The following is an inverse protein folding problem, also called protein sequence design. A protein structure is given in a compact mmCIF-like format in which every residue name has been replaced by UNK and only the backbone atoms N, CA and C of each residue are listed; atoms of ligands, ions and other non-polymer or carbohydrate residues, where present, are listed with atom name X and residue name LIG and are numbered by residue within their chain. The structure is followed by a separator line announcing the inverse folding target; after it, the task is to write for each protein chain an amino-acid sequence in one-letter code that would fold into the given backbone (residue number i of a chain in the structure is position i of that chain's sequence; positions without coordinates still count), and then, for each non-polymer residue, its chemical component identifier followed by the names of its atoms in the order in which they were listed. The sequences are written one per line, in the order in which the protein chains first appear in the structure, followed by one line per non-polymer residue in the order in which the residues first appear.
data_IF_301554280680
#
_entry.id   IF_301554280680
#
_cell.length_a   1.000
_cell.length_b   1.000
_cell.length_c   1.000
_cell.angle_alpha   90.00
_cell.angle_beta   90.00
_cell.angle_gamma   90.00
#
_symmetry.space_group_name_H-M   'P 1'
#
loop_
_entity.id
_entity.type
_entity.pdbx_description
1 polymer ?
#
# COMPACT_ATOMS: atom_id res chain seq x y z
N UNK A 1 -47.73 26.85 62.38
CA UNK A 1 -49.36 26.73 62.40
C UNK A 1 -49.55 27.26 61.02
N UNK A 2 -50.74 26.91 60.74
CA UNK A 2 -52.21 27.55 59.83
C UNK A 2 -51.97 28.49 58.37
N UNK A 3 -52.21 27.58 57.07
CA UNK A 3 -52.38 28.36 56.35
C UNK A 3 -54.18 29.41 56.21
N UNK A 4 -53.55 30.37 56.05
CA UNK A 4 -55.02 30.25 54.44
C UNK A 4 -55.31 31.93 54.14
N UNK A 5 -54.81 32.06 52.74
CA UNK A 5 -55.48 32.44 51.92
C UNK A 5 -56.25 33.75 51.47
N UNK A 6 -55.91 34.39 50.84
CA UNK A 6 -56.69 35.03 49.64
C UNK A 6 -56.76 36.81 49.69
N UNK A 7 -55.95 37.43 48.83
CA UNK A 7 -56.43 39.00 48.10
C UNK A 7 -55.98 38.95 46.69
N UNK A 8 -56.95 39.35 45.76
CA UNK A 8 -57.13 39.23 44.38
C UNK A 8 -56.54 40.50 44.24
N UNK A 9 -55.87 40.62 43.20
CA UNK A 9 -56.15 41.59 41.81
C UNK A 9 -56.00 41.19 40.38
N UNK A 10 -56.50 41.23 39.98
CA UNK A 10 -56.77 41.21 38.30
C UNK A 10 -56.79 42.10 37.28
N UNK A 11 -55.46 41.84 36.12
CA UNK A 11 -55.35 42.99 34.87
C UNK A 11 -54.83 41.57 34.18
N UNK A 12 -55.20 41.12 33.35
CA UNK A 12 -56.01 41.99 32.02
C UNK A 12 -55.09 41.86 30.87
N UNK A 13 -54.19 40.36 30.10
CA UNK A 13 -53.10 40.55 28.93
C UNK A 13 -53.62 39.15 28.02
N UNK A 14 -54.66 39.73 26.77
CA UNK A 14 -54.87 38.51 26.13
C UNK A 14 -53.31 38.07 25.40
N UNK A 15 -53.13 36.83 25.40
CA UNK A 15 -51.82 36.41 24.71
C UNK A 15 -52.43 35.35 23.80
N UNK A 16 -52.51 35.70 22.58
CA UNK A 16 -52.90 35.11 20.92
C UNK A 16 -51.01 33.88 21.27
N UNK A 17 -51.96 32.71 20.95
CA UNK A 17 -51.20 31.31 20.94
C UNK A 17 -50.97 31.29 19.31
N UNK A 18 -49.31 32.42 19.15
CA UNK A 18 -48.74 31.91 17.80
C UNK A 18 -48.40 30.33 18.02
N UNK A 19 -48.39 29.37 17.34
CA UNK A 19 -47.95 28.16 17.35
C UNK A 19 -47.00 28.72 16.14
N UNK A 20 -45.59 28.70 16.63
CA UNK A 20 -44.62 28.32 15.57
C UNK A 20 -44.22 26.71 15.61
N UNK A 21 -44.63 26.43 14.19
CA UNK A 21 -44.31 25.33 13.84
C UNK A 21 -42.95 25.17 13.41
N UNK A 22 -42.18 25.26 14.34
CA UNK A 22 -40.77 25.14 14.22
C UNK A 22 -40.71 24.07 13.07
N UNK A 23 -40.95 23.38 11.46
CA UNK A 23 -40.45 22.52 11.08
C UNK A 23 -38.85 22.49 10.96
N UNK A 24 -38.09 21.56 11.55
CA UNK A 24 -37.22 20.79 11.60
C UNK A 24 -37.47 20.12 10.53
N UNK A 25 -36.97 21.23 9.20
CA UNK A 25 -36.24 19.70 8.01
C UNK A 25 -34.90 19.16 8.89
N UNK A 26 -35.38 17.65 8.39
CA UNK A 26 -34.36 16.54 8.78
C UNK A 26 -34.14 16.37 7.70
N UNK A 27 -32.78 17.14 7.50
CA UNK A 27 -31.94 16.55 5.89
C UNK A 27 -31.51 15.08 6.16
N UNK A 28 -32.95 14.35 5.05
CA UNK A 28 -32.33 12.92 4.90
C UNK A 28 -31.27 13.15 3.83
N UNK A 29 -30.09 12.76 5.36
CA UNK A 29 -28.88 11.90 4.36
C UNK A 29 -29.21 11.19 3.28
N UNK A 30 -29.68 11.69 1.98
CA UNK A 30 -29.50 10.94 0.70
C UNK A 30 -28.53 9.97 0.71
N UNK A 31 -28.10 8.83 0.95
CA UNK A 31 -26.76 8.30 0.89
C UNK A 31 -26.38 7.97 -0.21
N UNK A 32 -25.50 7.63 -1.00
CA UNK A 32 -24.98 7.83 -2.32
C UNK A 32 -26.60 7.54 -3.21
N UNK A 33 -26.55 8.28 -4.00
CA UNK A 33 -27.61 8.11 -5.35
C UNK A 33 -27.02 7.42 -6.14
N UNK A 34 -27.70 5.67 -5.94
CA UNK A 34 -27.18 4.98 -6.96
C UNK A 34 -28.11 5.38 -8.46
N UNK A 35 -26.22 5.40 -9.56
CA UNK A 35 -26.95 5.62 -10.89
C UNK A 35 -27.68 5.31 -11.89
N UNK A 36 -28.32 5.55 -12.60
CA UNK A 36 -29.27 4.99 -13.56
C UNK A 36 -28.39 5.01 -14.45
N UNK A 37 -29.06 3.71 -15.31
CA UNK A 37 -28.52 3.67 -16.15
C UNK A 37 -27.89 4.44 -17.86
N UNK A 38 -28.91 5.63 -17.62
CA UNK A 38 -28.48 7.03 -18.18
C UNK A 38 -27.46 7.40 -17.81
N UNK A 39 -27.49 7.77 -16.30
CA UNK A 39 -26.05 8.29 -15.48
C UNK A 39 -25.09 7.39 -15.99
N UNK A 40 -24.67 6.25 -15.91
CA UNK A 40 -23.67 5.22 -16.12
C UNK A 40 -23.15 5.92 -17.60
N UNK A 41 -23.71 5.88 -18.52
CA UNK A 41 -23.41 6.21 -20.33
C UNK A 41 -22.88 7.24 -19.95
N UNK A 42 -23.39 8.45 -19.68
CA UNK A 42 -23.00 9.24 -19.52
C UNK A 42 -21.90 9.75 -19.13
N UNK A 43 -21.74 9.19 -17.73
CA UNK A 43 -20.29 9.13 -17.19
C UNK A 43 -19.42 8.08 -18.10
N UNK A 44 -19.23 7.14 -18.22
CA UNK A 44 -18.40 6.41 -19.70
C UNK A 44 -18.24 7.21 -20.54
N UNK A 45 -19.03 8.03 -21.44
CA UNK A 45 -18.69 8.50 -22.35
C UNK A 45 -17.98 9.69 -22.19
N UNK A 46 -18.19 10.11 -20.89
CA UNK A 46 -17.18 11.34 -20.35
C UNK A 46 -15.59 10.68 -20.32
N UNK A 47 -15.64 9.68 -19.46
CA UNK A 47 -14.50 9.15 -18.96
C UNK A 47 -13.73 8.78 -20.47
N UNK A 48 -14.26 7.89 -21.24
CA UNK A 48 -13.91 7.50 -22.71
C UNK A 48 -13.03 9.05 -23.18
N UNK A 49 -13.38 10.27 -23.29
CA UNK A 49 -13.25 11.32 -23.73
C UNK A 49 -11.91 11.74 -22.98
N UNK A 50 -11.83 11.88 -21.66
CA UNK A 50 -10.52 12.31 -21.10
C UNK A 50 -9.41 11.07 -21.39
N UNK A 51 -9.97 9.65 -21.02
CA UNK A 51 -8.89 8.85 -21.40
C UNK A 51 -8.08 9.22 -22.54
N UNK A 52 -8.85 9.49 -24.12
CA UNK A 52 -8.35 9.72 -25.68
C UNK A 52 -7.70 10.70 -25.57
N UNK A 53 -7.59 12.30 -24.88
CA UNK A 53 -6.34 12.40 -24.57
C UNK A 53 -5.15 12.31 -23.49
N UNK A 54 -4.03 12.61 -24.29
CA UNK A 54 -3.19 11.76 -23.26
C UNK A 54 -3.02 12.75 -22.30
N UNK A 55 -2.70 13.76 -22.46
CA UNK A 55 -2.85 15.15 -21.55
C UNK A 55 -4.26 14.55 -19.95
N UNK A 56 -5.37 14.78 -20.34
CA UNK A 56 -6.44 14.41 -19.31
C UNK A 56 -5.93 13.25 -18.84
N UNK A 57 -6.12 11.80 -19.39
CA UNK A 57 -5.69 10.81 -18.90
C UNK A 57 -4.54 11.26 -17.84
N UNK A 58 -3.61 11.23 -18.24
CA UNK A 58 -2.27 11.29 -17.13
C UNK A 58 -2.95 12.02 -15.66
N UNK A 59 -3.69 13.54 -16.09
CA UNK A 59 -4.41 14.16 -14.93
C UNK A 59 -5.15 13.13 -14.29
N UNK A 60 -5.88 12.46 -14.75
CA UNK A 60 -7.28 11.28 -14.16
C UNK A 60 -6.08 10.27 -13.30
N UNK A 61 -5.08 9.75 -13.90
CA UNK A 61 -4.16 8.76 -13.25
C UNK A 61 -3.58 9.53 -12.11
N UNK A 62 -2.87 10.52 -12.10
CA UNK A 62 -2.15 11.41 -11.17
C UNK A 62 -3.54 11.42 -10.23
N UNK A 63 -4.44 12.00 -10.26
CA UNK A 63 -5.26 12.27 -9.38
C UNK A 63 -6.13 11.48 -8.21
N UNK A 64 -6.21 9.89 -9.16
CA UNK A 64 -6.80 8.71 -8.15
C UNK A 64 -5.10 7.80 -7.82
N UNK A 65 -4.06 8.37 -8.01
CA UNK A 65 -2.76 7.30 -7.58
C UNK A 65 -2.41 8.50 -6.03
N UNK A 66 -2.71 9.80 -6.60
CA UNK A 66 -2.07 10.79 -5.39
C UNK A 66 -2.73 12.09 -5.46
N UNK A 67 -2.14 13.48 -6.19
CA UNK A 67 -2.48 14.37 -6.12
C UNK A 67 -2.23 14.94 -7.73
N UNK A 68 -2.86 15.87 -8.12
CA UNK A 68 -2.64 16.61 -9.62
C UNK A 68 -2.20 18.11 -8.78
N UNK A 69 -1.50 18.55 -7.73
CA UNK A 69 -1.49 19.93 -7.48
C UNK A 69 0.05 18.86 -6.12
N UNK A 70 0.71 19.83 -5.58
CA UNK A 70 1.84 19.66 -4.54
C UNK A 70 1.13 19.51 -3.54
N UNK A 71 1.61 18.21 -2.70
CA UNK A 71 0.44 17.54 -1.71
C UNK A 71 1.60 16.64 -1.46
N UNK A 72 1.34 16.03 -0.11
CA UNK A 72 2.05 14.77 0.75
C UNK A 72 0.72 13.89 0.64
N UNK A 73 0.51 12.47 0.28
CA UNK A 73 -0.54 11.83 0.27
C UNK A 73 0.33 10.75 1.31
N UNK A 74 -0.57 9.92 2.22
CA UNK A 74 -0.38 8.89 2.65
C UNK A 74 -1.40 7.44 2.02
N UNK A 75 -1.05 6.24 2.11
CA UNK A 75 -1.25 5.18 1.87
C UNK A 75 -1.25 4.19 2.92
N UNK A 76 -2.13 2.98 3.16
CA UNK A 76 -1.80 1.94 4.34
C UNK A 76 -2.08 0.88 3.38
N UNK A 77 -1.32 -0.47 3.01
CA UNK A 77 -2.05 -1.39 3.03
C UNK A 77 -1.73 -2.77 3.57
N UNK A 78 -2.33 -3.65 3.68
CA UNK A 78 -1.78 -5.19 4.74
C UNK A 78 -1.72 -6.25 3.26
N UNK A 79 -0.63 -6.74 3.52
CA UNK A 79 0.04 -7.74 2.96
C UNK A 79 0.04 -8.99 3.29
N UNK A 80 -0.43 -10.14 2.34
CA UNK A 80 -0.70 -11.43 2.97
C UNK A 80 0.77 -12.33 2.16
N UNK A 81 1.46 -12.54 2.75
CA UNK A 81 2.85 -13.24 1.65
C UNK A 81 3.25 -14.88 2.03
N UNK A 82 3.09 -15.00 1.04
CA UNK A 82 2.74 -16.28 0.94
C UNK A 82 4.51 -17.29 -0.16
N UNK A 83 4.98 -18.32 0.02
CA UNK A 83 5.99 -18.91 -0.33
C UNK A 83 5.10 -19.74 -1.81
N UNK A 84 5.00 -19.70 -2.73
CA UNK A 84 4.88 -20.57 -3.59
C UNK A 84 6.42 -21.30 -4.34
N UNK A 85 6.31 -22.51 -3.89
CA UNK A 85 7.59 -23.34 -4.51
C UNK A 85 7.20 -24.11 -5.65
N UNK A 86 6.75 -23.46 -6.95
CA UNK A 86 6.30 -24.09 -8.16
C UNK A 86 5.11 -25.13 -8.04
N UNK A 87 4.91 -25.72 -7.37
CA UNK A 87 3.99 -26.69 -7.16
C UNK A 87 3.45 -26.48 -5.56
N UNK A 88 2.46 -27.42 -5.54
CA UNK A 88 1.04 -27.58 -4.33
C UNK A 88 0.47 -25.94 -4.35
N UNK A 89 -0.05 -26.10 -3.11
CA UNK A 89 -1.16 -24.36 -2.61
C UNK A 89 0.15 -23.70 -2.20
N UNK A 90 -0.38 -22.41 -2.18
CA UNK A 90 0.73 -21.65 -1.66
C UNK A 90 0.74 -21.89 -0.13
N UNK A 91 1.77 -21.61 0.63
CA UNK A 91 2.01 -21.43 2.19
C UNK A 91 2.31 -20.39 2.83
N UNK A 92 1.52 -20.21 3.55
CA UNK A 92 1.60 -18.66 4.32
C UNK A 92 2.39 -18.29 5.13
N UNK A 93 3.57 -17.46 5.25
CA UNK A 93 4.86 -16.90 5.70
C UNK A 93 4.33 -16.39 6.71
N UNK A 94 3.90 -14.71 6.29
CA UNK A 94 3.83 -13.75 7.37
C UNK A 94 2.85 -12.49 7.06
N UNK A 95 2.64 -11.75 7.97
CA UNK A 95 1.69 -10.58 7.33
C UNK A 95 2.90 -9.09 7.18
N UNK A 96 2.95 -8.27 6.10
CA UNK A 96 3.69 -7.31 6.03
C UNK A 96 2.54 -5.92 5.89
N UNK A 97 2.99 -4.64 7.31
CA UNK A 97 1.77 -3.39 7.38
C UNK A 97 2.39 -2.84 6.84
N UNK A 98 2.22 -2.17 5.29
CA UNK A 98 3.01 -0.93 4.76
C UNK A 98 2.43 -0.01 4.43
N UNK A 99 3.07 0.70 5.07
CA UNK A 99 2.96 2.50 5.01
C UNK A 99 3.58 2.81 3.98
N UNK A 100 2.91 4.15 3.13
CA UNK A 100 3.59 4.97 2.30
C UNK A 100 2.84 5.89 2.25
N UNK A 101 4.78 7.44 2.12
CA UNK A 101 4.03 8.34 2.12
C UNK A 101 4.65 8.75 0.91
N UNK A 102 3.56 9.83 -0.45
CA UNK A 102 4.29 10.28 -1.32
C UNK A 102 4.35 11.62 -1.59
N UNK A 103 5.14 12.22 -1.71
CA UNK A 103 5.59 13.73 -2.08
C UNK A 103 4.88 13.94 -3.78
N UNK A 104 3.24 14.06 -4.22
CA UNK A 104 3.20 14.62 -5.34
C UNK A 104 3.48 16.11 -5.70
N UNK A 105 3.58 16.98 -7.29
CA UNK A 105 3.92 17.98 -7.39
C UNK A 105 3.80 17.86 -9.03
N UNK A 106 3.08 18.73 -9.77
CA UNK A 106 2.88 19.41 -10.82
C UNK A 106 4.49 19.64 -11.55
N UNK A 107 4.87 18.51 -12.42
CA UNK A 107 6.25 18.55 -13.56
C UNK A 107 6.18 19.21 -14.64
N UNK A 108 7.33 19.38 -15.57
CA UNK A 108 6.97 20.23 -16.82
C UNK A 108 6.47 19.09 -17.76
N UNK A 109 5.77 19.54 -19.34
CA UNK A 109 5.32 18.80 -19.95
C UNK A 109 3.63 18.14 -19.68
N UNK A 110 3.06 18.79 -18.39
CA UNK A 110 1.76 18.27 -18.09
C UNK A 110 2.33 16.62 -17.49
N UNK A 111 3.52 16.68 -17.04
CA UNK A 111 3.69 15.36 -15.81
C UNK A 111 3.46 16.29 -14.63
N UNK A 112 3.39 14.53 -14.00
CA UNK A 112 3.41 14.84 -12.35
C UNK A 112 4.51 14.39 -11.53
N UNK A 113 5.46 14.43 -11.08
CA UNK A 113 6.59 13.97 -10.00
C UNK A 113 6.23 13.79 -8.68
N UNK A 114 6.53 12.78 -8.03
CA UNK A 114 6.33 11.84 -7.43
C UNK A 114 7.92 11.70 -6.43
N UNK A 115 7.60 11.79 -5.27
CA UNK A 115 8.89 11.30 -4.37
C UNK A 115 8.11 10.61 -3.66
N UNK A 116 8.67 9.15 -3.53
CA UNK A 116 8.12 7.82 -3.40
C UNK A 116 8.66 7.59 -1.84
N UNK A 117 8.43 7.25 -0.55
CA UNK A 117 8.70 6.63 0.66
C UNK A 117 7.74 5.53 1.14
N UNK A 118 8.51 4.33 1.46
CA UNK A 118 7.86 2.95 1.88
C UNK A 118 8.87 2.39 2.89
N UNK A 119 7.92 2.10 4.07
CA UNK A 119 8.38 0.94 5.08
C UNK A 119 7.21 0.29 5.28
N UNK A 120 7.88 -1.11 5.89
CA UNK A 120 6.46 -2.25 6.51
C UNK A 120 7.64 -3.09 7.23
N UNK A 121 6.33 -3.07 8.53
CA UNK A 121 6.72 -4.47 9.62
C UNK A 121 5.84 -5.29 9.39
N UNK A 122 6.87 -6.65 9.54
CA UNK A 122 6.68 -8.17 10.03
C UNK A 122 5.65 -8.44 10.91
N UNK A 123 4.50 -9.41 10.71
CA UNK A 123 3.42 -9.51 11.68
C UNK A 123 3.11 -11.06 11.53
N UNK A 124 3.09 -11.92 12.33
CA UNK A 124 2.20 -13.29 12.75
C UNK A 124 1.18 -13.01 11.30
N UNK A 125 1.20 -14.01 10.71
CA UNK A 125 0.25 -14.30 9.50
C UNK A 125 -1.19 -14.16 9.77
N UNK A 126 -1.60 -12.94 9.21
CA UNK A 126 -3.30 -12.74 9.19
C UNK A 126 -3.54 -12.50 10.76
N UNK A 127 -2.30 -11.70 11.23
CA UNK A 127 -2.52 -10.93 12.52
C UNK A 127 -1.54 -9.76 12.73
N UNK A 128 -1.79 -8.36 13.81
CA UNK A 128 -1.07 -7.43 13.35
C UNK A 128 -0.22 -7.47 14.87
N UNK A 129 0.27 -8.85 15.28
CA UNK A 129 1.72 -9.36 16.28
C UNK A 129 2.72 -9.57 15.34
N UNK A 130 3.46 -7.98 15.68
CA UNK A 130 4.71 -8.13 14.93
C UNK A 130 6.15 -9.30 15.15
N UNK A 131 6.63 -9.29 14.37
CA UNK A 131 7.45 -10.41 14.60
C UNK A 131 8.58 -9.78 14.28
N UNK A 132 10.22 -9.74 14.82
CA UNK A 132 11.90 -9.79 14.60
C UNK A 132 12.21 -11.11 14.15
N UNK A 133 11.56 -12.13 14.55
CA UNK A 133 12.43 -13.42 14.36
C UNK A 133 11.06 -14.05 13.49
N UNK A 134 11.01 -15.27 12.67
CA UNK A 134 10.38 -15.96 12.16
C UNK A 134 10.67 -17.49 11.79
N UNK A 135 10.44 -18.42 12.06
CA UNK A 135 10.03 -19.98 11.45
C UNK A 135 10.33 -20.22 10.19
N UNK A 136 11.02 -20.73 9.29
CA UNK A 136 10.42 -20.51 8.11
C UNK A 136 9.94 -22.60 8.00
N UNK A 137 8.96 -22.60 7.85
CA UNK A 137 8.55 -23.34 7.32
C UNK A 137 8.90 -24.47 6.62
N UNK A 138 9.56 -23.98 5.28
CA UNK A 138 10.40 -24.74 3.92
C UNK A 138 11.83 -25.48 4.69
N UNK A 139 12.52 -24.66 5.90
CA UNK A 139 13.95 -25.28 6.10
C UNK A 139 14.16 -25.56 8.12
N UNK A 140 12.86 -25.25 8.82
CA UNK A 140 12.86 -25.15 9.89
C UNK A 140 13.53 -23.78 10.49
N UNK A 141 14.72 -23.31 9.77
CA UNK A 141 15.46 -22.22 10.32
C UNK A 141 14.55 -21.10 10.73
N UNK A 142 15.21 -20.31 11.79
CA UNK A 142 14.43 -19.21 12.27
C UNK A 142 15.49 -18.27 11.98
N UNK A 143 14.58 -17.17 11.37
CA UNK A 143 15.25 -16.01 10.34
C UNK A 143 15.15 -14.62 11.05
N UNK A 144 15.96 -13.93 11.24
CA UNK A 144 15.95 -12.75 11.71
C UNK A 144 15.25 -11.90 10.80
N UNK A 145 14.00 -11.11 10.43
CA UNK A 145 13.45 -10.39 9.36
C UNK A 145 13.64 -9.27 9.32
N UNK A 146 14.89 -8.85 8.05
CA UNK A 146 14.59 -6.80 7.79
C UNK A 146 13.40 -6.49 7.82
N UNK A 147 13.06 -5.45 8.34
CA UNK A 147 12.18 -4.87 8.09
C UNK A 147 11.98 -3.80 6.73
N UNK A 148 10.32 -3.87 5.80
CA UNK A 148 10.99 -3.17 4.86
C UNK A 148 11.14 -1.85 4.57
N UNK A 149 12.33 -1.20 3.89
CA UNK A 149 12.29 0.08 3.46
C UNK A 149 12.69 0.52 1.87
N UNK A 150 11.94 1.15 1.37
CA UNK A 150 11.99 1.75 0.39
C UNK A 150 11.86 3.48 0.40
N UNK A 151 12.87 4.09 -0.13
CA UNK A 151 12.57 5.62 -0.49
C UNK A 151 13.81 6.36 -0.30
N UNK A 152 13.39 7.78 -0.12
CA UNK A 152 12.89 8.41 -1.73
C UNK A 152 13.45 7.85 -3.14
N UNK A 153 12.11 7.51 -3.74
CA UNK A 153 12.73 7.15 -5.14
C UNK A 153 11.54 8.03 -6.15
N UNK A 154 12.64 8.71 -6.92
CA UNK A 154 11.89 9.14 -7.26
C UNK A 154 10.64 8.37 -8.93
N UNK A 155 9.41 9.10 -8.84
CA UNK A 155 8.58 8.63 -10.17
C UNK A 155 8.14 9.61 -10.87
N UNK A 156 7.22 9.18 -11.94
CA UNK A 156 7.06 10.53 -13.22
C UNK A 156 6.07 9.98 -14.01
N UNK A 157 5.06 10.36 -13.92
CA UNK A 157 3.80 10.21 -14.59
C UNK A 157 3.55 11.65 -15.42
N UNK A 158 3.76 10.52 -17.24
CA UNK A 158 3.33 12.12 -18.28
C UNK A 158 2.57 11.55 -19.45
N UNK A 159 2.26 12.26 -20.36
CA UNK A 159 1.56 11.91 -21.30
C UNK A 159 2.11 11.15 -22.50
N UNK A 160 3.44 11.21 -22.23
CA UNK A 160 4.52 10.80 -23.49
C UNK A 160 5.53 9.62 -22.54
N UNK A 161 5.02 8.83 -21.41
CA UNK A 161 5.99 8.44 -20.69
C UNK A 161 6.67 7.42 -21.83
N UNK A 162 8.38 7.14 -22.15
CA UNK A 162 8.41 6.27 -22.24
C UNK A 162 8.17 5.17 -22.15
N UNK A 163 7.95 4.24 -22.61
CA UNK A 163 7.84 2.47 -22.29
C UNK A 163 8.96 2.08 -21.75
N UNK A 164 9.88 2.83 -21.56
CA UNK A 164 11.24 2.11 -21.31
C UNK A 164 12.00 2.62 -20.14
N UNK A 165 11.57 1.76 -18.34
CA UNK A 165 11.90 1.71 -17.35
C UNK A 165 12.57 2.43 -16.40
N UNK A 166 13.00 4.30 -16.91
CA UNK A 166 13.62 4.56 -16.14
C UNK A 166 13.21 5.29 -14.62
N UNK A 167 11.71 5.20 -14.29
CA UNK A 167 10.62 5.76 -13.78
C UNK A 167 9.98 5.34 -12.35
N UNK A 168 10.46 3.95 -12.43
CA UNK A 168 10.10 2.83 -11.44
C UNK A 168 8.52 3.40 -11.44
N UNK A 169 7.83 3.98 -12.18
CA UNK A 169 6.26 4.01 -12.33
C UNK A 169 5.85 3.06 -12.73
N UNK A 170 4.75 2.34 -12.63
CA UNK A 170 3.96 0.84 -13.12
C UNK A 170 2.94 1.59 -14.26
N UNK A 171 3.30 1.19 -15.30
CA UNK A 171 2.20 0.79 -16.53
C UNK A 171 0.91 0.60 -16.55
N UNK A 172 0.18 1.82 -16.91
CA UNK A 172 -1.26 1.65 -17.05
C UNK A 172 -1.80 0.44 -17.91
N UNK A 173 -2.57 -0.47 -17.38
CA UNK A 173 -3.09 -0.84 -17.95
C UNK A 173 -4.68 -0.49 -18.38
N UNK A 174 -5.16 -1.52 -19.17
CA UNK A 174 -6.75 -0.42 -19.79
C UNK A 174 -7.81 -0.45 -18.66
N UNK A 175 -7.95 0.93 -18.76
CA UNK A 175 -8.71 1.82 -17.92
C UNK A 175 -10.45 1.66 -18.13
N UNK A 176 -11.12 0.86 -17.00
CA UNK A 176 -12.44 0.57 -17.12
C UNK A 176 -13.00 1.56 -16.31
N UNK A 177 -14.10 1.43 -16.37
CA UNK A 177 -15.68 1.89 -15.39
C UNK A 177 -16.38 0.80 -15.08
N UNK A 178 -16.52 0.59 -14.12
CA UNK A 178 -17.23 -0.86 -14.33
C UNK A 178 -18.79 -0.09 -12.41
N UNK A 179 -20.34 -0.64 -13.14
CA UNK A 179 -20.74 0.26 -11.75
C UNK A 179 -20.09 2.44 -11.65
N UNK A 180 -19.96 2.42 -10.66
CA UNK A 180 -19.59 3.79 -10.43
C UNK A 180 -18.42 4.52 -9.63
N UNK A 181 -17.44 3.54 -10.27
CA UNK A 181 -16.17 2.96 -10.12
C UNK A 181 -15.46 2.83 -11.38
N UNK A 182 -14.44 3.75 -11.49
CA UNK A 182 -12.95 3.44 -12.13
C UNK A 182 -12.12 2.56 -11.52
N UNK A 183 -11.71 1.83 -12.87
CA UNK A 183 -10.37 1.19 -12.11
C UNK A 183 -9.22 1.17 -12.78
N UNK A 184 -7.99 1.33 -12.12
CA UNK A 184 -6.96 1.63 -13.05
C UNK A 184 -5.80 0.65 -12.61
N UNK A 185 -6.06 -0.59 -13.33
CA UNK A 185 -4.89 -1.48 -13.35
C UNK A 185 -3.60 -1.38 -13.84
N UNK A 186 -2.52 -1.72 -13.48
CA UNK A 186 -1.26 -1.04 -13.69
C UNK A 186 -0.26 -2.66 -13.58
N UNK A 187 0.84 -2.77 -14.26
CA UNK A 187 1.87 -3.91 -14.47
C UNK A 187 3.09 -3.44 -14.80
N UNK A 188 3.41 -4.01 -13.45
CA UNK A 188 5.89 -3.93 -13.50
C UNK A 188 6.47 -5.30 -13.93
N UNK A 189 6.97 -5.02 -14.55
CA UNK A 189 7.94 -6.83 -15.26
C UNK A 189 9.08 -6.18 -14.80
N UNK A 190 9.93 -5.89 -14.00
CA UNK A 190 11.42 -5.96 -13.62
C UNK A 190 12.25 -7.32 -13.39
N UNK A 191 13.24 -7.51 -14.48
CA UNK A 191 14.43 -8.18 -14.59
C UNK A 191 15.71 -7.57 -14.00
N UNK A 192 16.37 -8.18 -12.73
CA UNK A 192 17.77 -7.54 -12.23
C UNK A 192 18.77 -8.43 -12.30
N UNK A 193 19.47 -8.34 -12.27
CA UNK A 193 20.68 -9.75 -11.74
C UNK A 193 20.83 -9.69 -10.53
N UNK A 194 21.01 -11.59 -10.14
CA UNK A 194 21.20 -11.70 -9.07
C UNK A 194 22.19 -11.03 -8.26
N UNK A 195 21.87 -10.62 -6.64
CA UNK A 195 23.03 -9.73 -6.08
C UNK A 195 23.89 -10.34 -5.57
N UNK A 196 23.28 -11.38 -4.59
CA UNK A 196 24.26 -12.47 -4.18
C UNK A 196 24.54 -13.92 -5.01
N UNK A 197 25.83 -14.24 -5.25
CA UNK A 197 26.05 -15.22 -5.91
C UNK A 197 26.08 -16.44 -4.87
N UNK A 198 25.47 -17.98 -5.15
CA UNK A 198 25.37 -19.07 -4.29
C UNK A 198 26.57 -19.26 -3.95
N UNK A 199 27.53 -19.37 -4.89
CA UNK A 199 29.16 -19.76 -5.00
C UNK A 199 30.11 -18.97 -3.41
N UNK A 200 29.58 -17.94 -3.57
CA UNK A 200 29.81 -16.88 -2.45
C UNK A 200 29.08 -16.70 -1.08
N UNK A 201 27.73 -16.87 -0.87
CA UNK A 201 26.78 -16.17 -0.29
C UNK A 201 26.19 -17.52 0.37
N UNK A 202 26.21 -19.02 -0.12
CA UNK A 202 25.29 -20.22 -0.37
C UNK A 202 24.17 -19.70 -0.21
N UNK A 203 23.60 -20.49 1.12
CA UNK A 203 21.85 -20.02 1.00
C UNK A 203 21.04 -18.45 0.57
N UNK A 204 21.71 -17.47 1.20
CA UNK A 204 21.46 -16.30 0.63
C UNK A 204 21.75 -15.76 -0.71
N UNK A 205 22.61 -16.64 -1.63
CA UNK A 205 22.76 -16.73 -2.51
C UNK A 205 21.90 -17.14 -3.89
N UNK A 206 20.99 -16.55 -4.92
CA UNK A 206 19.55 -16.65 -5.35
C UNK A 206 20.29 -16.93 -7.01
N UNK A 207 19.51 -17.29 -7.59
CA UNK A 207 19.46 -17.63 -8.90
C UNK A 207 20.21 -16.22 -9.65
N UNK A 208 21.11 -16.02 -10.87
CA UNK A 208 21.56 -15.52 -11.42
C UNK A 208 20.77 -13.89 -11.67
N UNK A 209 19.30 -13.81 -11.65
CA UNK A 209 18.47 -13.32 -12.66
C UNK A 209 17.31 -13.11 -11.09
N UNK A 210 16.94 -11.95 -10.84
CA UNK A 210 15.86 -11.84 -9.98
C UNK A 210 14.82 -10.78 -10.83
N UNK A 211 13.23 -12.02 -10.33
CA UNK A 211 12.37 -11.57 -11.24
C UNK A 211 11.23 -10.87 -10.03
N UNK A 212 10.89 -9.81 -10.44
CA UNK A 212 9.60 -9.02 -9.50
C UNK A 212 8.68 -8.57 -10.77
N UNK A 213 7.41 -9.19 -10.42
CA UNK A 213 6.41 -9.13 -11.46
C UNK A 213 5.43 -8.26 -10.29
N UNK A 214 4.72 -7.19 -10.52
CA UNK A 214 3.81 -6.20 -9.74
C UNK A 214 2.30 -5.92 -10.48
N UNK A 215 1.32 -6.19 -9.51
CA UNK A 215 0.02 -6.16 -10.17
C UNK A 215 -0.40 -5.46 -9.63
N UNK A 216 -1.23 -4.02 -9.31
CA UNK A 216 -1.90 -3.47 -8.50
C UNK A 216 -3.04 -3.13 -9.10
N UNK A 217 -3.59 -2.32 -8.65
CA UNK A 217 -5.51 -1.84 -9.03
C UNK A 217 -5.67 -0.65 -7.90
N UNK A 218 -5.82 0.71 -8.41
CA UNK A 218 -6.58 1.54 -7.63
C UNK A 218 -7.79 1.50 -8.01
N UNK A 219 -8.74 1.98 -7.61
CA UNK A 219 -10.31 2.43 -7.71
C UNK A 219 -10.43 3.02 -7.05
N UNK A 220 -11.75 3.96 -7.78
CA UNK A 220 -12.14 5.53 -7.02
C UNK A 220 -13.44 5.80 -7.70
N UNK A 221 -14.42 6.68 -6.84
CA UNK A 221 -15.72 7.02 -7.61
C UNK A 221 -15.52 7.78 -9.10
N UNK A 222 -16.73 7.12 -9.89
CA UNK A 222 -16.22 8.02 -11.20
C UNK A 222 -17.15 9.68 -10.92
N UNK A 223 -17.71 10.09 -10.22
CA UNK A 223 -18.09 11.66 -10.02
C UNK A 223 -16.74 12.07 -8.90
N UNK A 224 -16.27 11.93 -8.27
CA UNK A 224 -15.06 12.27 -7.62
C UNK A 224 -13.71 11.87 -8.92
N UNK A 225 -13.74 11.35 -9.60
CA UNK A 225 -12.32 11.21 -10.35
C UNK A 225 -12.63 12.50 -11.67
N UNK A 226 -14.44 12.72 -12.02
CA UNK A 226 -14.42 13.48 -13.20
C UNK A 226 -14.54 14.97 -12.60
N UNK A 227 -14.45 14.82 -11.16
CA UNK A 227 -14.87 16.63 -10.94
C UNK A 227 -13.71 17.16 -10.74
N UNK A 228 -13.61 18.21 -11.75
CA UNK A 228 -12.58 19.15 -12.22
C UNK A 228 -11.70 19.70 -10.77
N UNK A 229 -12.80 20.04 -9.79
CA UNK A 229 -12.24 20.33 -8.86
C UNK A 229 -11.72 20.27 -7.87
N UNK A 230 -11.24 18.42 -7.57
CA UNK A 230 -10.61 18.05 -7.54
C UNK A 230 -9.37 17.58 -7.70
N UNK A 231 -8.13 17.83 -7.30
CA UNK A 231 -7.07 17.42 -6.89
C UNK A 231 -6.41 16.14 -6.80
N UNK A 232 -7.22 15.35 -5.91
CA UNK A 232 -6.92 14.15 -5.57
C UNK A 232 -8.32 13.57 -5.19
N UNK A 233 -8.94 12.37 -5.03
CA UNK A 233 -10.15 11.27 -4.51
C UNK A 233 -9.41 10.16 -3.54
N UNK A 234 -10.64 9.99 -2.82
CA UNK A 234 -10.23 8.64 -2.03
C UNK A 234 -10.28 7.30 -3.04
N UNK A 235 -8.85 6.64 -3.03
CA UNK A 235 -8.90 5.45 -3.77
C UNK A 235 -8.46 4.35 -3.26
N UNK A 236 -9.21 3.03 -3.44
CA UNK A 236 -8.56 2.02 -2.79
C UNK A 236 -7.31 1.31 -4.09
N UNK A 237 -6.87 0.25 -3.21
CA UNK A 237 -5.83 -0.02 -3.80
C UNK A 237 -5.90 -2.16 -3.43
N UNK A 238 -5.90 -2.82 -4.42
CA UNK A 238 -5.43 -3.90 -4.89
C UNK A 238 -4.15 -4.63 -5.55
N UNK A 239 -3.20 -5.23 -4.50
CA UNK A 239 -1.98 -5.54 -5.28
C UNK A 239 -1.90 -7.03 -5.02
N UNK A 240 -1.46 -7.43 -6.74
CA UNK A 240 -0.37 -8.83 -6.41
C UNK A 240 0.70 -9.01 -6.53
N UNK A 241 1.63 -9.40 -6.06
CA UNK A 241 2.92 -9.09 -6.64
C UNK A 241 3.89 -11.14 -6.69
N UNK A 242 4.35 -11.33 -7.48
CA UNK A 242 5.29 -12.59 -7.54
C UNK A 242 6.80 -11.96 -7.97
N UNK A 243 7.46 -12.50 -7.14
CA UNK A 243 8.50 -11.64 -6.75
C UNK A 243 9.50 -13.27 -6.00
N UNK A 244 10.89 -12.93 -7.09
CA UNK A 244 11.82 -14.28 -6.20
C UNK A 244 11.81 -13.75 -4.64
N UNK A 245 13.00 -15.14 -4.79
CA UNK A 245 13.31 -15.40 -3.39
C UNK A 245 14.08 -14.19 -3.01
N UNK A 246 13.00 -13.67 -1.55
CA UNK A 246 14.45 -12.42 -0.84
C UNK A 246 15.85 -13.36 -0.27
N UNK A 247 16.46 -12.82 -0.78
CA UNK A 247 18.27 -13.41 0.25
C UNK A 247 18.06 -13.69 1.57
N UNK A 248 17.21 -13.32 2.48
CA UNK A 248 17.24 -13.29 3.89
C UNK A 248 16.19 -14.51 4.13
N UNK A 249 15.46 -15.11 3.16
CA UNK A 249 14.92 -16.52 3.33
C UNK A 249 15.85 -17.37 3.58
N UNK A 250 16.99 -17.38 2.75
CA UNK A 250 17.75 -18.54 3.11
C UNK A 250 17.51 -19.65 1.94
N UNK A 251 16.55 -19.16 0.81
CA UNK A 251 16.03 -20.41 0.18
C UNK A 251 17.46 -20.99 -1.15
N UNK A 252 17.58 -19.82 -1.52
CA UNK A 252 19.01 -19.36 -2.15
C UNK A 252 18.67 -20.32 -4.19
N UNK A 253 18.82 -21.03 -4.78
CA UNK A 253 18.58 -21.65 -5.91
C UNK A 253 16.80 -22.50 -6.11
N UNK A 254 16.42 -22.90 -4.95
CA UNK A 254 15.36 -23.41 -4.65
C UNK A 254 14.68 -23.17 -6.04
N UNK A 255 13.71 -23.90 -6.21
CA UNK A 255 12.56 -23.54 -7.40
C UNK A 255 11.55 -23.04 -6.30
N UNK A 256 10.40 -21.72 -7.41
CA UNK A 256 9.51 -20.95 -6.37
C UNK A 256 9.68 -19.61 -6.10
N UNK A 257 9.02 -18.51 -5.83
CA UNK A 257 8.78 -17.54 -6.03
C UNK A 257 8.28 -17.13 -4.15
N UNK A 258 8.13 -16.08 -3.76
CA UNK A 258 6.96 -15.54 -2.90
C UNK A 258 5.97 -14.79 -3.86
N UNK A 259 4.51 -15.19 -3.47
CA UNK A 259 3.67 -14.62 -4.03
C UNK A 259 2.93 -13.90 -2.48
N UNK A 260 2.51 -12.52 -3.32
CA UNK A 260 1.59 -11.49 -2.44
C UNK A 260 0.08 -11.33 -2.69
N UNK A 261 -0.49 -10.88 -1.57
CA UNK A 261 -1.88 -10.35 -2.09
C UNK A 261 -2.03 -8.92 -0.74
N UNK A 262 -2.42 -8.04 -1.49
CA UNK A 262 -2.83 -7.05 -0.53
C UNK A 262 -3.60 -6.26 -0.89
N UNK A 263 -4.40 -5.51 0.10
CA UNK A 263 -5.97 -4.71 0.13
C UNK A 263 -5.14 -3.48 1.33
N UNK A 264 -5.66 -2.08 0.58
CA UNK A 264 -5.33 -0.66 1.30
C UNK A 264 -6.49 0.33 0.32
N UNK A 265 -5.85 1.35 0.82
CA UNK A 265 -6.27 2.50 0.45
C UNK A 265 -5.19 3.94 0.72
N UNK A 266 -5.54 5.08 -0.11
CA UNK A 266 -5.00 6.20 0.68
C UNK A 266 -5.76 6.59 2.42
N UNK A 267 -5.17 7.30 3.09
CA UNK A 267 -5.36 7.43 4.28
C UNK A 267 -5.02 9.37 4.78
N UNK A 268 -5.62 9.62 5.81
CA UNK A 268 -5.55 11.32 6.08
C UNK A 268 -3.76 11.25 6.75
N UNK A 269 -3.53 10.54 7.11
CA UNK A 269 -1.90 10.47 7.84
C UNK A 269 -1.80 9.29 9.07
N UNK A 270 -1.18 9.63 9.53
CA UNK A 270 -0.38 8.42 10.86
C UNK A 270 -1.71 8.40 11.60
N UNK A 271 -2.46 9.25 12.32
CA UNK A 271 -3.97 9.58 12.96
C UNK A 271 -4.85 8.37 12.38
N UNK A 272 -4.69 8.15 10.81
CA UNK A 272 -6.28 7.19 10.51
C UNK A 272 -5.62 5.71 10.97
N UNK A 273 -4.43 5.00 11.48
CA UNK A 273 -3.87 3.69 11.83
C UNK A 273 -4.76 3.34 13.12
N UNK A 274 -5.20 2.09 12.68
CA UNK A 274 -5.35 1.16 14.19
C UNK A 274 -4.19 1.33 14.81
N UNK A 275 -4.42 1.94 16.27
CA UNK A 275 -3.46 2.28 17.55
C UNK A 275 -1.81 1.32 17.74
N UNK A 276 -2.71 -0.52 17.31
CA UNK A 276 -1.83 -1.48 17.34
C UNK A 276 -0.44 -1.42 16.15
N UNK A 277 -1.45 -0.69 15.51
CA UNK A 277 -0.20 -0.52 13.88
C UNK A 277 0.96 0.40 13.89
N UNK A 278 0.25 1.45 14.65
CA UNK A 278 0.54 2.90 14.96
C UNK A 278 1.92 2.89 15.62
N UNK A 279 1.93 1.93 16.82
CA UNK A 279 2.80 1.66 17.55
C UNK A 279 3.82 0.64 17.21
N UNK A 280 3.46 -0.63 16.65
CA UNK A 280 4.14 -1.20 15.87
C UNK A 280 5.40 -0.57 14.61
N UNK A 281 4.45 0.59 14.12
CA UNK A 281 5.64 1.33 12.34
C UNK A 281 6.56 2.29 13.62
N UNK A 282 5.90 2.63 15.00
CA UNK A 282 6.94 3.62 15.68
C UNK A 282 7.92 2.74 15.98
N UNK A 283 7.93 1.76 16.34
CA UNK A 283 8.61 0.52 17.41
C UNK A 283 10.16 0.00 16.11
N UNK A 284 9.93 -0.42 14.94
CA UNK A 284 10.01 -1.10 14.05
C UNK A 284 10.75 -0.39 12.52
N UNK A 285 9.39 0.48 12.32
CA UNK A 285 10.21 1.33 10.91
C UNK A 285 10.04 3.06 11.82
N UNK A 286 10.50 3.63 13.11
CA UNK A 286 10.54 5.03 12.94
C UNK A 286 10.67 5.80 12.12
N UNK A 287 11.73 5.92 11.22
CA UNK A 287 12.20 6.38 10.26
C UNK A 287 10.74 6.96 9.35
N UNK A 288 9.96 6.68 9.18
CA UNK A 288 8.95 6.84 8.24
C UNK A 288 8.23 8.11 8.65
N UNK A 289 8.29 8.27 9.96
CA UNK A 289 7.78 9.52 10.77
C UNK A 289 8.62 10.80 10.49
N UNK A 290 9.60 10.93 10.24
CA UNK A 290 10.85 11.72 9.69
C UNK A 290 11.37 11.17 8.15
N UNK A 291 10.65 11.30 7.40
CA UNK A 291 11.33 11.46 6.06
C UNK A 291 11.79 12.70 4.80
N UNK A 292 11.79 13.82 5.84
CA UNK A 292 12.48 14.85 5.83
C UNK A 292 14.07 14.29 6.30
N UNK A 293 14.28 13.31 6.92
CA UNK A 293 15.95 13.09 7.31
C UNK A 293 16.26 12.38 6.26
N UNK A 294 15.53 11.83 5.09
CA UNK A 294 16.27 10.69 4.22
C UNK A 294 17.25 11.02 3.42
N UNK A 295 17.81 11.64 3.27
CA UNK A 295 18.87 12.15 2.17
C UNK A 295 19.66 11.21 0.88
N UNK A 296 19.65 10.15 1.18
CA UNK A 296 19.78 8.64 0.40
C UNK A 296 18.43 7.80 -0.20
N UNK A 297 18.97 7.58 -0.96
CA UNK A 297 17.70 6.61 -1.00
C UNK A 297 18.24 5.00 -0.14
N UNK A 298 17.08 4.50 0.00
CA UNK A 298 17.58 3.32 0.99
C UNK A 298 16.69 2.05 0.18
N UNK A 299 16.78 1.14 0.40
CA UNK A 299 16.57 -0.32 -0.47
C UNK A 299 16.99 -1.21 0.55
N UNK A 300 15.86 -2.13 1.51
CA UNK A 300 15.86 -3.65 1.31
C UNK A 300 16.85 -4.11 1.58
N UNK A 301 16.68 -4.27 0.02
CA UNK A 301 17.55 -5.09 -0.25
C UNK A 301 19.18 -5.29 -0.31
N UNK A 302 19.42 -3.98 -0.51
CA UNK A 302 21.01 -3.28 -0.57
C UNK A 302 21.19 -3.33 0.91
N UNK A 303 20.36 -2.45 2.13
CA UNK A 303 20.63 -2.64 3.05
C UNK A 303 21.03 -3.91 3.98
N UNK A 304 20.09 -4.84 3.86
CA UNK A 304 20.41 -6.57 4.06
C UNK A 304 21.94 -7.07 2.92
N UNK A 305 22.07 -6.45 2.22
CA UNK A 305 23.65 -7.32 1.56
C UNK A 305 24.49 -6.69 2.21
N UNK A 306 24.64 -5.28 2.70
CA UNK A 306 25.49 -4.23 3.58
C UNK A 306 25.46 -5.20 4.76
N UNK A 307 24.53 -5.28 5.57
CA UNK A 307 24.34 -6.45 6.76
C UNK A 307 24.97 -7.79 7.22
N UNK A 308 25.21 -8.60 5.52
CA UNK A 308 25.72 -9.54 5.30
C UNK A 308 27.19 -9.55 5.31
N UNK A 309 27.85 -8.29 4.28
CA UNK A 309 29.08 -7.65 4.42
C UNK A 309 29.74 -7.58 5.57
N UNK A 310 28.81 -6.75 6.99
CA UNK A 310 29.83 -6.15 7.63
C UNK A 310 29.90 -7.76 8.72
N UNK A 311 28.76 -8.45 8.74
CA UNK A 311 28.25 -10.15 10.01
C UNK A 311 29.84 -10.87 9.04
N UNK A 312 30.23 -10.44 7.90
CA UNK A 312 31.75 -11.36 7.20
C UNK A 312 32.37 -10.68 7.41
N UNK A 313 33.02 -9.10 8.02
CA UNK A 313 34.14 -8.94 8.42
C UNK A 313 33.75 -8.56 9.44
N UNK A 314 32.91 -8.80 10.34
CA UNK A 314 33.06 -9.22 12.04
C UNK A 314 33.37 -10.60 12.15
N UNK A 315 33.47 -11.57 11.35
CA UNK A 315 33.40 -13.06 12.00
C UNK A 315 32.33 -13.26 12.36
N UNK A 316 31.00 -12.74 12.59
CA UNK A 316 29.99 -13.07 12.50
C UNK A 316 28.48 -14.02 11.83
N UNK A 317 29.21 -14.04 10.59
CA UNK A 317 28.38 -14.61 9.54
C UNK A 317 28.02 -15.88 9.97
N UNK A 318 26.71 -16.07 9.72
CA UNK A 318 26.31 -17.37 9.98
C UNK A 318 27.18 -18.65 9.23
N UNK A 319 27.03 -18.16 7.81
CA UNK A 319 27.82 -19.27 6.67
C UNK A 319 28.92 -19.50 6.91
N UNK A 320 29.51 -19.03 7.41
CA UNK A 320 31.18 -18.83 7.22
C UNK A 320 31.98 -19.48 9.09
N UNK A 321 30.48 -19.49 10.23
CA UNK A 321 30.83 -20.35 11.12
C UNK A 321 31.55 -21.82 10.84
N UNK A 322 32.41 -22.00 11.87
CA UNK A 322 32.74 -23.28 11.78
C UNK A 322 31.34 -24.64 12.68
N UNK A 323 30.84 -25.98 11.29
CA UNK A 323 29.89 -26.50 12.11
C UNK A 323 28.71 -26.37 11.25
N UNK A 324 28.69 -25.09 10.45
CA UNK A 324 27.34 -24.61 9.99
C UNK A 324 27.05 -25.58 8.41
N UNK A 325 25.72 -25.96 8.32
CA UNK A 325 25.11 -26.72 7.44
C UNK A 325 24.00 -26.00 7.01
N UNK A 326 23.89 -25.93 5.80
CA UNK A 326 22.82 -25.54 5.13
C UNK A 326 21.96 -26.33 5.53
N UNK A 327 20.60 -25.70 5.70
CA UNK A 327 19.51 -26.27 5.87
C UNK A 327 18.82 -27.24 4.61
N UNK A 328 18.28 -27.89 4.98
CA UNK A 328 17.69 -28.77 4.02
C UNK A 328 16.11 -28.02 3.70
N UNK A 329 15.68 -27.85 2.29
CA UNK A 329 14.76 -26.94 2.13
C UNK A 329 13.83 -28.45 1.85
N UNK A 330 12.54 -28.87 2.52
CA UNK A 330 11.36 -29.61 2.20
C UNK A 330 10.79 -29.47 1.31
N UNK A 331 10.50 -30.14 0.34
CA UNK A 331 9.44 -30.33 -0.75
C UNK A 331 8.20 -29.85 0.01
N UNK A 332 7.06 -29.68 -1.18
CA UNK A 332 5.81 -29.31 -0.88
C UNK A 332 4.86 -30.80 -0.02
N UNK A 333 5.35 -31.98 -0.50
CA UNK A 333 4.97 -32.84 -0.55
C UNK A 333 4.98 -33.60 1.54
N UNK A 334 6.40 -33.03 1.91
CA UNK A 334 6.71 -33.20 3.22
C UNK A 334 6.15 -31.75 4.41
N UNK A 335 5.25 -30.78 3.53
CA UNK A 335 4.51 -30.04 4.79
C UNK A 335 3.64 -30.31 5.39
N UNK A 336 3.88 -31.22 6.64
CA UNK A 336 2.58 -31.70 7.11
C UNK A 336 1.36 -30.69 7.53
N UNK A 337 0.89 -29.45 7.29
CA UNK A 337 0.02 -28.57 7.21
C UNK A 337 -0.74 -27.78 5.84
N UNK A 338 0.07 -28.52 4.41
CA UNK A 338 -0.48 -27.31 3.39
C UNK A 338 -0.91 -28.52 2.61
#
# INVERSE_FOLDING_TARGET
MSQNTLGKFVIGMKRSVILAACLFAAACSQGPRELSAEDLEMRRAELDTQLADPVARTRLIAKVFGSTEKMERHAFLKFHVFGFTGEGNLIPFFTMNNYVIQRWSPGKDNSFDVQHFEVAYYSKFDTNEAISEWKNPLTDEVIELPHFVLGPVPRSYSPNMPKDAATFAPDPLNITMIGDRVYIPTLTRLRVPGMLSPEEWGPYGGASENYWDSMLVYSANIDDVLDEKKTHVPAEMHMQNLVSWAPYLKLGNTPGRTMVRAYGQHISGFDALPADIRSNLEKYTPEIFDVDSWKETRIDAVEFMQSLMEKREKGTLDIDQPGYKAPRVKRFDELSDF
#
